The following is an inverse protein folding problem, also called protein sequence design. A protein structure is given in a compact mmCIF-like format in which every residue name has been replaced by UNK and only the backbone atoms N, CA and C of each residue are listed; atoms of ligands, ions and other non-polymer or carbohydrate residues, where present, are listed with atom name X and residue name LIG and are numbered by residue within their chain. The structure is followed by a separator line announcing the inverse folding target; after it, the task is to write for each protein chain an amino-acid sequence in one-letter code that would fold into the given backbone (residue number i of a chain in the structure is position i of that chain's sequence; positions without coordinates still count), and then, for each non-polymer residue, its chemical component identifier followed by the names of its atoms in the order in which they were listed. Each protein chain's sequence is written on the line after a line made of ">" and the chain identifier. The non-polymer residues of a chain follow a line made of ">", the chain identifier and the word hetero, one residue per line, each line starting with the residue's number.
data_IF_676733257441
#
_entry.id   IF_676733257441
#
_cell.length_a   1.000
_cell.length_b   1.000
_cell.length_c   1.000
_cell.angle_alpha   90.00
_cell.angle_beta   90.00
_cell.angle_gamma   90.00
#
_symmetry.space_group_name_H-M   'P 1'
#
loop_
_entity.id
_entity.type
_entity.pdbx_description
1 polymer ?
#
# COMPACT_ATOMS: atom_id res chain seq x y z
N UNK A 1 8.05 9.70 -2.47
CA UNK A 1 7.24 9.40 -1.16
C UNK A 1 8.26 9.81 -0.50
N UNK A 2 8.92 10.58 -0.26
CA UNK A 2 9.88 11.62 0.15
C UNK A 2 8.85 12.68 1.13
N UNK A 3 7.62 13.31 0.92
CA UNK A 3 7.44 14.08 1.65
C UNK A 3 5.99 13.37 2.52
N UNK A 4 5.59 14.00 3.60
CA UNK A 4 4.51 13.40 4.52
C UNK A 4 2.89 13.05 3.50
N UNK A 5 2.65 14.44 2.55
CA UNK A 5 1.84 14.88 1.89
C UNK A 5 1.67 13.77 0.89
N UNK A 6 3.04 13.61 0.12
CA UNK A 6 2.92 12.22 -0.85
C UNK A 6 2.37 10.87 -0.14
N UNK A 7 3.56 11.03 0.84
CA UNK A 7 2.93 9.31 1.81
C UNK A 7 1.50 9.38 2.06
N UNK A 8 0.74 10.84 2.73
CA UNK A 8 -0.76 9.93 2.70
C UNK A 8 -1.37 10.14 1.50
N UNK A 9 -1.21 10.62 0.42
CA UNK A 9 -1.84 10.37 -0.67
C UNK A 9 -1.56 9.09 -1.26
N UNK A 10 -0.28 8.22 -1.15
CA UNK A 10 -0.55 7.30 -1.70
C UNK A 10 -1.19 6.47 -0.87
N UNK A 11 -1.53 6.06 0.64
CA UNK A 11 -2.16 5.41 1.62
C UNK A 11 -3.30 6.12 0.98
N UNK A 12 -4.05 6.70 0.82
CA UNK A 12 -5.09 6.83 0.61
C UNK A 12 -5.73 6.42 -0.69
N UNK A 13 -4.80 6.17 -1.92
CA UNK A 13 -5.02 5.98 -3.01
C UNK A 13 -4.82 4.21 -2.93
N UNK A 14 -3.73 3.63 -2.50
CA UNK A 14 -3.66 2.49 -2.33
C UNK A 14 -5.23 1.81 -1.89
N UNK A 15 -5.20 2.26 -0.87
CA UNK A 15 -6.12 1.77 0.10
C UNK A 15 -8.06 1.64 -0.65
N UNK A 16 -8.06 2.65 -1.27
CA UNK A 16 -9.14 3.16 -2.04
C UNK A 16 -9.37 1.95 -2.60
N UNK A 17 -7.90 1.84 -3.81
CA UNK A 17 -8.01 0.31 -4.70
C UNK A 17 -8.29 -1.17 -4.23
N UNK A 18 -7.67 -1.03 -2.84
CA UNK A 18 -7.63 -2.44 -1.83
C UNK A 18 -9.27 -2.53 -1.68
N UNK A 19 -9.91 -1.60 -1.22
CA UNK A 19 -11.54 -1.58 -0.86
C UNK A 19 -12.50 -1.83 -1.72
N UNK A 20 -11.80 -1.27 -2.79
CA UNK A 20 -12.80 -1.31 -3.75
C UNK A 20 -12.82 -2.59 -4.49
N UNK A 21 -11.68 -3.55 -4.88
CA UNK A 21 -11.67 -4.82 -5.26
C UNK A 21 -12.07 -5.70 -4.02
N UNK A 22 -12.61 -5.10 -2.83
CA UNK A 22 -13.65 -6.21 -1.99
C UNK A 22 -14.84 -6.66 -2.68
N UNK A 23 -15.58 -5.96 -3.01
CA UNK A 23 -16.88 -5.96 -3.63
C UNK A 23 -16.82 -6.24 -5.47
N UNK A 24 -15.15 -5.73 -5.88
CA UNK A 24 -15.27 -6.12 -7.05
C UNK A 24 -15.30 -7.37 -7.84
N UNK A 25 -14.45 -7.94 -6.49
CA UNK A 25 -13.26 -9.14 -7.57
C UNK A 25 -14.16 -10.63 -6.68
N UNK A 26 -14.66 -11.82 -7.52
CA UNK A 26 -14.77 -12.96 -6.65
C UNK A 26 -14.11 -13.34 -5.09
N UNK A 27 -15.45 -13.64 -4.48
CA UNK A 27 -15.43 -14.03 -3.26
C UNK A 27 -13.60 -15.05 -3.34
N UNK A 28 -12.56 -14.61 -1.68
CA UNK A 28 -11.59 -15.44 -1.78
C UNK A 28 -10.82 -14.75 -3.10
N UNK A 29 -10.84 -14.39 -3.74
CA UNK A 29 -9.83 -13.50 -4.33
C UNK A 29 -8.48 -13.18 -3.72
N UNK A 30 -7.25 -13.58 -3.74
CA UNK A 30 -6.41 -13.03 -2.79
C UNK A 30 -5.41 -11.67 -3.94
N UNK A 31 -5.49 -10.88 -3.74
CA UNK A 31 -4.84 -9.47 -4.10
C UNK A 31 -3.45 -8.87 -2.95
N UNK A 32 -2.27 -8.72 -4.12
CA UNK A 32 -1.36 -8.08 -3.76
C UNK A 32 -1.58 -6.64 -4.54
N UNK A 33 -0.08 -5.62 -4.12
CA UNK A 33 -0.29 -4.39 -4.56
C UNK A 33 1.79 -4.43 -4.21
N UNK A 34 2.11 -3.74 -5.50
CA UNK A 34 3.45 -3.79 -5.91
C UNK A 34 3.43 -1.85 -5.71
N UNK A 35 4.10 -1.62 -4.69
CA UNK A 35 4.55 0.15 -4.59
C UNK A 35 6.45 -0.36 -5.22
N UNK A 36 6.25 0.07 -6.29
CA UNK A 36 7.84 0.65 -6.71
C UNK A 36 8.22 2.13 -6.04
N UNK A 37 9.52 1.59 -5.55
CA UNK A 37 10.20 2.52 -4.78
C UNK A 37 11.84 2.88 -4.91
N UNK A 38 12.01 2.02 -6.17
CA UNK A 38 13.40 2.24 -6.49
C UNK A 38 13.79 3.90 -6.89
N UNK A 39 15.06 4.29 -6.76
CA UNK A 39 15.50 5.58 -7.20
C UNK A 39 14.92 6.56 -6.11
N UNK A 40 14.15 6.28 -4.89
CA UNK A 40 13.67 6.94 -4.22
C UNK A 40 14.61 6.66 -2.86
N UNK A 41 14.75 8.05 -2.24
CA UNK A 41 15.37 7.76 -0.94
C UNK A 41 14.78 7.80 0.32
N UNK A 42 14.11 6.72 0.76
CA UNK A 42 13.29 5.96 1.49
C UNK A 42 13.55 4.93 2.24
N UNK A 43 13.57 5.23 3.71
CA UNK A 43 13.98 4.74 4.70
C UNK A 43 13.56 3.32 5.14
N UNK A 44 13.25 2.29 5.29
CA UNK A 44 12.42 0.98 5.56
C UNK A 44 11.63 1.11 6.43
N UNK A 45 11.48 2.14 7.70
CA UNK A 45 10.97 2.52 8.83
C UNK A 45 9.59 2.96 8.24
N UNK A 46 9.86 4.02 6.91
CA UNK A 46 9.10 4.68 6.24
C UNK A 46 7.67 4.30 5.49
N UNK A 47 8.70 2.93 4.92
CA UNK A 47 7.93 1.76 4.14
C UNK A 47 6.98 0.69 4.85
N UNK A 48 7.50 0.40 6.47
CA UNK A 48 6.94 -0.05 7.33
C UNK A 48 5.59 0.90 7.86
N UNK A 49 5.91 2.10 8.27
CA UNK A 49 4.63 2.86 8.25
C UNK A 49 3.83 3.12 7.33
N UNK A 50 4.07 3.14 6.07
CA UNK A 50 3.13 2.88 5.23
C UNK A 50 2.38 1.91 4.97
N UNK A 51 3.23 0.63 5.20
CA UNK A 51 2.28 -0.44 5.19
C UNK A 51 1.44 -0.71 6.17
N UNK A 52 1.49 -0.71 7.42
CA UNK A 52 0.79 -0.80 8.33
C UNK A 52 -0.38 0.34 8.34
N UNK A 53 -0.58 1.45 7.90
CA UNK A 53 -1.58 2.79 7.71
C UNK A 53 -2.25 2.41 6.55
N UNK A 54 -1.62 1.55 5.59
CA UNK A 54 -2.35 0.83 4.51
C UNK A 54 -3.13 -0.26 5.18
N UNK A 55 -2.67 -1.61 5.80
CA UNK A 55 -3.46 -2.44 6.65
C UNK A 55 -4.16 -2.30 7.00
N UNK A 56 -4.26 -1.38 8.42
CA UNK A 56 -5.21 -0.67 9.06
C UNK A 56 -6.22 0.06 8.58
N UNK A 57 -6.43 0.33 7.38
CA UNK A 57 -7.58 0.91 6.30
C UNK A 57 -8.36 -0.17 5.81
N UNK A 58 -7.51 -1.63 5.31
CA UNK A 58 -8.21 -2.30 4.61
C UNK A 58 -7.95 -3.87 4.83
N UNK A 59 -8.10 -3.83 6.55
CA UNK A 59 -8.35 -4.88 7.20
C UNK A 59 -7.05 -5.80 6.87
N UNK A 60 -6.14 -5.08 6.67
CA UNK A 60 -4.92 -6.36 5.90
C UNK A 60 -5.71 -7.14 4.64
N UNK A 61 -6.20 -7.35 3.75
CA UNK A 61 -6.65 -8.20 3.18
C UNK A 61 -6.02 -8.31 1.77
N UNK A 62 -4.86 -7.38 1.55
CA UNK A 62 -4.27 -7.10 0.63
C UNK A 62 -2.83 -7.67 1.15
N UNK A 63 -2.08 -8.55 0.30
CA UNK A 63 -0.60 -8.47 0.75
C UNK A 63 0.12 -7.07 -0.08
N UNK A 64 1.10 -6.81 0.41
CA UNK A 64 2.09 -5.23 -0.03
C UNK A 64 3.25 -5.35 0.23
N UNK A 65 3.82 -5.51 -1.56
CA UNK A 65 5.23 -6.08 -1.45
C UNK A 65 6.05 -4.21 -1.69
N UNK A 66 6.95 -4.11 -1.48
CA UNK A 66 7.70 -2.87 -1.91
C UNK A 66 9.03 -3.71 -3.11
N UNK A 67 9.07 -2.92 -4.18
CA UNK A 67 10.28 -3.07 -4.71
C UNK A 67 11.24 -2.07 -4.88
N UNK A 68 12.96 -2.45 -3.91
CA UNK A 68 13.65 -1.37 -3.26
C UNK A 68 14.76 -1.46 -4.47
N UNK A 69 14.53 -2.58 -5.27
CA UNK A 69 16.39 -2.92 -6.46
C UNK A 69 15.99 -2.87 -8.06
#
# INVERSE_FOLDING_TARGET
>A
MTTSSGRSNLIRNVSKQINKRISDLPYKTKQSVIIDVRGQNVTRDVLRDIKQKINGRTNGVAEIIFKMD
#
